data_IF_754460180608
#
_entry.id   IF_754460180608
#
_cell.length_a   1.000
_cell.length_b   1.000
_cell.length_c   1.000
_cell.angle_alpha   90.00
_cell.angle_beta   90.00
_cell.angle_gamma   90.00
#
_symmetry.space_group_name_H-M   'P 1'
#
loop_
_entity.id
_entity.type
_entity.pdbx_description
1 polymer ?
#
# COMPACT_ATOMS: atom_id res chain seq x y z
N UNK A 1 -5.54 -19.55 6.95
CA UNK A 1 -5.63 -18.47 7.68
C UNK A 1 -6.92 -18.55 8.74
N UNK A 2 -6.45 -17.97 10.00
CA UNK A 2 -7.67 -17.91 10.94
C UNK A 2 -8.80 -17.01 11.09
N UNK A 3 -9.83 -17.13 10.39
CA UNK A 3 -11.10 -16.17 10.51
C UNK A 3 -11.78 -15.87 12.15
N UNK A 4 -12.24 -14.56 12.69
CA UNK A 4 -12.86 -14.39 13.82
C UNK A 4 -14.29 -13.96 13.39
N UNK A 5 -15.52 -14.40 13.91
CA UNK A 5 -16.39 -13.94 14.06
C UNK A 5 -16.87 -12.60 14.52
N UNK A 6 -17.40 -11.04 14.01
CA UNK A 6 -17.74 -9.95 14.47
C UNK A 6 -18.96 -9.96 13.71
N UNK A 7 -19.61 -9.32 15.33
CA UNK A 7 -21.10 -8.56 14.24
C UNK A 7 -20.63 -7.16 14.01
N UNK A 8 -21.31 -6.67 13.09
CA UNK A 8 -21.28 -5.35 12.84
C UNK A 8 -22.85 -4.51 12.54
N UNK A 9 -22.86 -3.63 12.43
CA UNK A 9 -24.23 -2.69 11.82
C UNK A 9 -23.91 -1.99 10.42
N UNK A 10 -24.73 -2.41 9.42
CA UNK A 10 -24.76 -1.66 7.90
C UNK A 10 -25.86 -1.70 7.68
N UNK A 11 -26.21 -0.10 7.13
CA UNK A 11 -26.98 0.29 6.35
C UNK A 11 -28.50 -0.70 5.43
N UNK A 12 -29.62 -1.00 5.76
CA UNK A 12 -30.24 -2.04 4.98
C UNK A 12 -30.66 -1.81 3.58
N UNK A 13 -29.84 -0.87 3.14
CA UNK A 13 -29.91 -0.73 1.35
C UNK A 13 -28.71 -0.69 0.82
N UNK A 14 -27.45 -1.21 1.46
CA UNK A 14 -26.34 -1.60 1.34
C UNK A 14 -26.55 -3.04 1.07
N UNK A 15 -27.08 -3.57 1.90
CA UNK A 15 -26.70 -4.91 2.60
C UNK A 15 -27.87 -5.58 1.26
N UNK A 16 -28.93 -5.08 1.12
CA UNK A 16 -29.57 -5.46 -0.31
C UNK A 16 -28.62 -4.90 -1.32
N UNK A 17 -27.90 -4.08 -1.63
CA UNK A 17 -27.33 -3.73 -2.72
C UNK A 17 -26.00 -5.09 -2.84
N UNK A 18 -25.40 -5.17 -1.55
CA UNK A 18 -24.11 -6.34 -1.96
C UNK A 18 -25.10 -8.21 -2.21
N UNK A 19 -25.63 -8.21 -1.67
CA UNK A 19 -26.90 -9.36 -1.76
C UNK A 19 -27.26 -9.62 -3.34
N UNK A 20 -27.40 -8.73 -4.20
CA UNK A 20 -27.75 -8.23 -5.69
C UNK A 20 -26.09 -8.69 -6.11
N UNK A 21 -25.11 -8.33 -6.01
CA UNK A 21 -23.84 -8.24 -6.35
C UNK A 21 -23.34 -9.83 -6.30
N UNK A 22 -23.96 -10.20 -4.84
CA UNK A 22 -22.86 -11.45 -4.60
C UNK A 22 -23.68 -12.13 -3.77
N UNK A 23 -23.36 -13.96 -4.12
CA UNK A 23 -24.11 -14.87 -3.17
C UNK A 23 -23.10 -15.08 -1.89
N UNK A 24 -22.19 -14.78 -1.72
CA UNK A 24 -20.69 -15.04 -1.37
C UNK A 24 -20.41 -13.23 -0.18
N UNK A 25 -21.38 -12.86 0.43
CA UNK A 25 -21.18 -11.56 1.26
C UNK A 25 -19.89 -11.49 2.14
N UNK A 26 -19.56 -12.96 2.33
CA UNK A 26 -18.05 -12.77 3.81
C UNK A 26 -17.05 -12.34 2.72
N UNK A 27 -16.64 -13.17 1.51
CA UNK A 27 -15.55 -12.94 0.88
C UNK A 27 -15.32 -11.68 0.30
N UNK A 28 -17.03 -10.93 -0.39
CA UNK A 28 -16.98 -9.68 -1.05
C UNK A 28 -16.78 -8.73 -0.08
N UNK A 29 -16.89 -8.70 0.71
CA UNK A 29 -16.63 -8.06 2.06
C UNK A 29 -14.95 -7.98 2.60
N UNK A 30 -14.57 -9.30 2.39
CA UNK A 30 -13.33 -9.42 3.04
C UNK A 30 -12.26 -8.59 2.27
N UNK A 31 -12.51 -9.23 0.85
CA UNK A 31 -12.43 -8.54 -0.86
C UNK A 31 -11.77 -6.91 -0.41
N UNK A 32 -13.09 -6.30 -0.74
CA UNK A 32 -13.41 -4.94 -0.50
C UNK A 32 -12.57 -4.37 0.86
N UNK A 33 -12.79 -4.78 1.74
CA UNK A 33 -11.88 -4.06 2.75
C UNK A 33 -10.60 -4.58 3.29
N UNK A 34 -9.73 -5.46 2.47
CA UNK A 34 -8.45 -6.02 1.90
C UNK A 34 -7.68 -4.21 1.54
N UNK A 35 -8.43 -4.03 0.15
CA UNK A 35 -7.94 -2.99 -0.62
C UNK A 35 -7.93 -1.77 0.11
N UNK A 36 -9.36 -1.35 1.01
CA UNK A 36 -8.99 -0.67 1.48
C UNK A 36 -8.36 -0.34 2.78
N UNK A 37 -7.78 -1.37 3.07
CA UNK A 37 -6.82 -1.13 4.44
C UNK A 37 -5.64 -1.14 3.96
N UNK A 38 -5.16 -1.92 2.71
CA UNK A 38 -4.04 -1.40 1.82
C UNK A 38 -3.77 -0.01 1.41
N UNK A 39 -5.06 0.49 1.31
CA UNK A 39 -4.67 1.99 0.81
C UNK A 39 -4.81 3.22 1.89
N UNK A 40 -5.81 2.46 2.90
CA UNK A 40 -5.01 3.74 3.89
C UNK A 40 -4.07 3.18 4.44
N UNK A 41 -3.17 1.76 4.85
CA UNK A 41 -1.85 2.16 5.10
C UNK A 41 -0.37 2.79 4.12
N UNK A 42 -0.84 3.05 2.84
CA UNK A 42 -0.29 3.26 1.75
C UNK A 42 -0.52 4.91 2.04
N UNK A 43 -1.57 5.43 2.48
CA UNK A 43 -1.54 6.90 2.66
C UNK A 43 -1.23 7.22 4.11
N UNK A 44 -1.12 6.29 4.79
CA UNK A 44 -0.44 7.10 6.30
C UNK A 44 1.23 6.64 6.32
N UNK A 45 1.71 5.91 5.59
CA UNK A 45 2.98 5.74 4.80
C UNK A 45 3.46 6.86 3.98
N UNK A 46 2.95 7.34 3.06
CA UNK A 46 2.90 8.50 2.54
C UNK A 46 3.10 9.83 3.32
N UNK A 47 1.89 10.16 4.17
CA UNK A 47 2.07 10.86 5.01
C UNK A 47 3.22 11.12 6.02
N UNK A 48 3.16 9.77 6.81
CA UNK A 48 5.04 9.21 7.58
C UNK A 48 6.09 9.94 7.03
N UNK A 49 6.62 9.84 5.36
CA UNK A 49 7.19 9.75 4.37
C UNK A 49 7.57 11.07 4.31
N UNK A 50 6.26 11.94 4.19
CA UNK A 50 6.36 13.47 4.25
C UNK A 50 7.16 14.21 4.54
N UNK A 51 8.02 14.50 4.02
CA UNK A 51 9.50 15.39 4.82
C UNK A 51 10.95 14.66 5.38
N UNK A 52 10.52 13.39 5.10
CA UNK A 52 11.54 12.44 5.72
C UNK A 52 12.60 12.04 5.21
N UNK A 53 12.83 13.17 3.46
CA UNK A 53 13.47 12.89 2.78
C UNK A 53 14.27 14.17 3.04
N UNK A 54 15.43 14.61 3.27
CA UNK A 54 15.85 15.98 3.59
C UNK A 54 16.93 16.21 2.70
N UNK A 55 17.74 16.59 2.35
CA UNK A 55 19.09 16.83 1.33
C UNK A 55 19.91 16.83 2.11
N UNK A 56 20.21 17.65 3.43
CA UNK A 56 20.86 16.79 4.26
C UNK A 56 21.56 15.48 4.83
N UNK A 57 20.43 14.74 4.86
CA UNK A 57 20.29 13.48 5.38
C UNK A 57 20.62 12.72 3.94
N UNK A 58 21.47 13.03 3.01
CA UNK A 58 21.88 12.51 1.81
C UNK A 58 22.80 13.21 1.08
N UNK A 59 23.62 13.64 1.77
CA UNK A 59 25.31 13.91 1.18
C UNK A 59 25.81 12.90 -0.06
N UNK A 60 25.19 11.94 -0.02
CA UNK A 60 25.87 11.45 -1.21
C UNK A 60 24.62 11.25 -2.60
N UNK A 61 23.71 12.19 -2.33
CA UNK A 61 22.82 12.42 -3.32
C UNK A 61 23.02 14.08 -3.69
N UNK A 62 23.70 14.59 -3.33
CA UNK A 62 23.99 16.09 -3.68
C UNK A 62 23.64 16.67 -4.94
N UNK A 63 24.71 16.25 -5.64
CA UNK A 63 24.67 16.57 -7.52
C UNK A 63 23.61 15.28 -8.02
N UNK A 64 23.45 15.92 -9.21
CA UNK A 64 23.71 14.85 -10.88
C UNK A 64 24.38 13.79 -10.95
N UNK A 65 25.72 14.24 -10.60
CA UNK A 65 26.98 13.19 -10.86
C UNK A 65 26.52 11.84 -9.87
N UNK A 66 26.31 12.53 -8.44
CA UNK A 66 25.93 11.54 -7.64
C UNK A 66 25.09 10.64 -7.30
N UNK A 67 23.79 11.46 -8.39
CA UNK A 67 22.25 10.52 -7.67
C UNK A 67 22.91 9.59 -9.15
N UNK A 68 23.65 10.26 -10.27
CA UNK A 68 23.82 8.97 -11.40
C UNK A 68 24.36 8.04 -10.85
N UNK A 69 25.33 8.07 -10.32
CA UNK A 69 26.45 7.14 -9.65
C UNK A 69 25.58 6.07 -9.00
N UNK A 70 24.54 7.02 -7.74
CA UNK A 70 24.09 6.11 -7.08
C UNK A 70 23.01 5.38 -7.48
N UNK A 71 22.07 5.43 -9.07
CA UNK A 71 21.38 4.91 -9.83
C UNK A 71 21.89 3.70 -10.65
N UNK A 72 23.07 4.11 -11.26
CA UNK A 72 23.70 2.83 -11.39
C UNK A 72 24.56 1.94 -11.10
N UNK A 73 25.07 2.17 -10.08
CA UNK A 73 25.56 1.01 -8.69
C UNK A 73 24.35 0.15 -8.14
N UNK A 74 22.96 1.26 -8.35
CA UNK A 74 22.14 0.22 -7.80
C UNK A 74 21.33 -0.67 -8.92
N UNK A 75 21.66 -0.55 -10.30
CA UNK A 75 20.81 -1.22 -10.97
C UNK A 75 22.15 -1.48 -11.40
N UNK A 76 22.99 -1.83 -11.63
CA UNK A 76 24.19 -3.14 -11.73
C UNK A 76 23.99 -4.47 -10.61
N UNK A 77 23.82 -3.73 -9.36
CA UNK A 77 23.27 -4.92 -8.61
C UNK A 77 22.50 -5.62 -9.17
N UNK A 78 21.05 -5.64 -9.94
CA UNK A 78 20.22 -6.38 -10.56
C UNK A 78 20.18 -6.85 -11.65
N UNK A 79 21.72 -6.32 -11.82
CA UNK A 79 22.28 -7.52 -13.27
C UNK A 79 23.25 -8.84 -13.12
N UNK A 80 23.53 -8.76 -11.39
CA UNK A 80 23.98 -9.78 -11.05
C UNK A 80 23.24 -10.94 -10.52
N UNK A 81 21.59 -10.62 -10.20
CA UNK A 81 20.64 -11.71 -10.00
C UNK A 81 20.09 -12.15 -11.18
N UNK A 82 20.90 -12.84 -11.73
CA UNK A 82 20.61 -14.00 -12.94
C UNK A 82 21.26 -15.36 -12.37
#
# INVERSE_FOLDING_TARGET
MKTVKISITMPEDLVKELKHLTSNLSAYITAGMQEYVARDRARRGFKKSVGSWRQEDHPELQTITDITKYVEETRGGWKNID
#
